data_IF_476927909882
#
_entry.id   IF_476927909882
#
_cell.length_a   1.000
_cell.length_b   1.000
_cell.length_c   1.000
_cell.angle_alpha   90.00
_cell.angle_beta   90.00
_cell.angle_gamma   90.00
#
_symmetry.space_group_name_H-M   'P 1'
#
loop_
_entity.id
_entity.type
_entity.pdbx_description
1 polymer ?
#
# COMPACT_ATOMS: atom_id res chain seq x y z
N UNK A 1 -17.84 6.30 20.39
CA UNK A 1 -16.35 5.99 19.46
C UNK A 1 -15.26 5.80 20.57
N UNK A 2 -14.46 5.06 20.11
CA UNK A 2 -13.06 4.90 20.84
C UNK A 2 -12.11 5.54 21.20
N UNK A 3 -11.34 5.69 22.46
CA UNK A 3 -10.39 6.58 22.19
C UNK A 3 -8.84 5.42 22.02
N UNK A 4 -8.50 6.11 20.70
CA UNK A 4 -6.81 5.61 20.46
C UNK A 4 -6.00 4.82 21.71
N UNK A 5 -6.36 6.03 22.69
CA UNK A 5 -5.16 5.35 24.14
C UNK A 5 -5.76 4.45 24.81
N UNK A 6 -7.01 4.62 25.11
CA UNK A 6 -7.87 3.70 25.72
C UNK A 6 -7.89 2.32 25.39
N UNK A 7 -7.88 2.30 23.95
CA UNK A 7 -8.05 0.75 23.41
C UNK A 7 -6.23 0.32 23.43
N UNK A 8 -5.76 1.58 23.02
CA UNK A 8 -3.78 0.62 23.15
C UNK A 8 -3.38 0.22 24.77
N UNK A 9 -3.90 1.21 25.90
CA UNK A 9 -3.66 0.80 27.32
C UNK A 9 -4.58 -0.17 27.52
N UNK A 10 -5.43 -0.68 27.55
CA UNK A 10 -6.25 -2.34 27.79
C UNK A 10 -5.60 -3.30 26.75
N UNK A 11 -4.75 -3.00 25.67
CA UNK A 11 -4.16 -4.12 25.09
C UNK A 11 -2.76 -4.04 25.95
N UNK A 12 -2.34 -3.29 26.28
CA UNK A 12 -0.93 -3.62 27.12
C UNK A 12 -1.05 -3.96 28.74
N UNK A 13 -2.23 -3.62 29.32
CA UNK A 13 -2.51 -4.31 30.96
C UNK A 13 -2.97 -5.66 30.24
N UNK A 14 -3.20 -6.16 29.11
CA UNK A 14 -3.32 -7.74 28.43
C UNK A 14 -2.42 -8.49 28.17
N UNK A 15 -1.02 -7.52 27.93
CA UNK A 15 0.49 -8.08 27.87
C UNK A 15 0.50 -7.72 26.32
N UNK A 16 -0.36 -7.53 25.14
CA UNK A 16 -0.05 -6.76 23.99
C UNK A 16 0.34 -5.61 24.09
N UNK A 17 2.08 -5.52 23.58
CA UNK A 17 2.73 -4.48 23.83
C UNK A 17 3.57 -3.97 22.12
N UNK A 18 3.56 -5.49 21.45
CA UNK A 18 3.67 -5.11 20.16
C UNK A 18 3.03 -4.86 19.36
N UNK A 19 3.26 -4.10 17.92
CA UNK A 19 2.52 -4.03 16.92
C UNK A 19 3.32 -4.04 15.76
N UNK A 20 2.68 -4.43 14.94
CA UNK A 20 3.49 -4.81 13.31
C UNK A 20 2.07 -4.81 12.38
N UNK A 21 1.97 -3.87 10.86
CA UNK A 21 1.15 -4.48 10.55
C UNK A 21 1.31 -3.45 8.88
N UNK A 22 0.06 -2.77 7.96
CA UNK A 22 0.28 -1.93 7.34
C UNK A 22 -0.71 -1.12 7.34
N UNK A 23 -0.30 0.11 7.82
CA UNK A 23 -1.76 1.31 7.82
C UNK A 23 -3.08 1.36 6.94
N UNK A 24 -3.66 1.33 7.11
CA UNK A 24 -5.40 1.55 6.76
C UNK A 24 -6.41 2.99 7.59
N UNK A 25 -6.79 3.09 6.06
CA UNK A 25 -7.68 4.52 6.60
C UNK A 25 -9.05 4.76 7.57
N UNK A 26 -9.44 3.02 7.63
CA UNK A 26 -9.89 3.22 8.97
C UNK A 26 -8.94 2.95 10.40
N UNK A 27 -8.18 2.40 10.98
CA UNK A 27 -7.44 2.82 11.17
C UNK A 27 -6.41 3.36 11.38
N UNK A 28 -7.00 4.80 10.73
CA UNK A 28 -5.35 6.00 10.70
C UNK A 28 -5.26 6.46 11.72
N UNK A 29 -6.03 6.62 13.29
CA UNK A 29 -6.38 7.37 13.98
C UNK A 29 -5.71 6.39 15.27
N UNK A 30 -5.81 5.42 14.96
CA UNK A 30 -5.13 4.34 15.71
C UNK A 30 -3.49 4.30 15.63
N UNK A 31 -3.29 3.75 14.12
CA UNK A 31 -2.07 3.98 13.56
C UNK A 31 -1.14 4.95 13.64
N UNK A 32 -1.93 5.96 13.67
CA UNK A 32 -1.06 7.62 14.20
C UNK A 32 -0.92 7.89 16.04
N UNK A 33 -1.85 7.25 16.61
CA UNK A 33 -1.58 7.00 17.95
C UNK A 33 -0.63 6.10 18.42
N UNK A 34 0.00 4.97 17.26
CA UNK A 34 0.82 3.67 17.76
C UNK A 34 2.16 4.49 17.27
N UNK A 35 1.82 5.33 15.97
CA UNK A 35 3.81 5.48 15.63
C UNK A 35 3.86 7.13 16.69
N UNK A 36 3.42 7.40 17.75
CA UNK A 36 3.44 8.60 18.00
C UNK A 36 4.14 8.06 19.35
N UNK A 37 3.49 7.09 20.59
CA UNK A 37 3.35 7.13 21.25
C UNK A 37 3.74 5.45 21.61
N UNK A 38 4.12 4.47 20.72
CA UNK A 38 5.12 3.74 20.86
C UNK A 38 6.75 3.03 20.26
N UNK A 39 7.64 2.93 20.91
CA UNK A 39 8.79 2.82 20.13
C UNK A 39 8.79 1.82 19.05
N UNK A 40 10.23 2.53 18.21
CA UNK A 40 10.08 2.21 17.37
C UNK A 40 10.35 0.72 16.92
N UNK A 41 10.94 -0.08 18.08
CA UNK A 41 10.96 -1.65 18.01
C UNK A 41 9.87 -2.55 18.30
N UNK A 42 8.79 -1.75 19.26
CA UNK A 42 7.82 -2.55 18.79
C UNK A 42 6.32 -1.93 18.26
N UNK A 43 6.58 -0.91 16.92
CA UNK A 43 5.92 -0.69 15.96
C UNK A 43 6.38 -0.52 14.85
N UNK A 44 6.39 -1.85 14.16
CA UNK A 44 7.09 -1.56 12.86
C UNK A 44 5.96 -1.34 11.46
N UNK A 45 6.05 -0.87 11.10
CA UNK A 45 5.11 -0.55 9.86
C UNK A 45 6.25 -1.40 8.99
N UNK A 46 5.42 -2.90 8.32
CA UNK A 46 5.43 -3.84 7.23
C UNK A 46 5.42 -3.65 6.26
N UNK A 47 6.75 -4.33 5.27
CA UNK A 47 6.08 -4.21 3.71
C UNK A 47 5.13 -4.39 3.10
N UNK A 48 4.42 -5.46 3.68
CA UNK A 48 2.89 -6.19 3.60
C UNK A 48 2.52 -7.22 4.48
N UNK A 49 1.40 -7.27 5.05
CA UNK A 49 0.52 -8.19 6.02
C UNK A 49 1.61 -9.60 6.07
N UNK A 50 1.69 -10.33 5.44
CA UNK A 50 2.70 -11.46 5.66
C UNK A 50 3.66 -11.26 6.39
N UNK A 51 4.38 -10.37 6.16
CA UNK A 51 5.80 -9.83 6.59
C UNK A 51 5.03 -9.41 8.52
N UNK A 52 4.21 -8.66 8.13
CA UNK A 52 3.76 -8.30 9.66
C UNK A 52 2.92 -9.63 10.64
N UNK A 53 2.72 -10.69 9.86
CA UNK A 53 2.43 -11.75 10.75
C UNK A 53 3.85 -12.59 11.15
N UNK A 54 4.98 -12.92 10.49
CA UNK A 54 6.39 -13.04 10.67
C UNK A 54 6.91 -12.37 11.66
N UNK A 55 7.01 -10.97 11.52
CA UNK A 55 7.29 -9.90 12.59
C UNK A 55 6.61 -10.42 14.15
N UNK A 56 5.24 -10.67 14.35
CA UNK A 56 4.87 -10.96 15.45
C UNK A 56 4.95 -12.46 15.77
N UNK A 57 5.11 -13.40 14.89
CA UNK A 57 6.07 -14.90 15.07
C UNK A 57 6.87 -14.51 15.75
N UNK A 58 7.91 -14.21 15.32
CA UNK A 58 9.60 -13.89 15.24
C UNK A 58 8.94 -13.28 17.07
N UNK A 59 8.54 -12.06 17.19
CA UNK A 59 8.35 -11.42 18.79
C UNK A 59 7.73 -12.60 19.42
N UNK A 60 6.72 -13.58 19.72
CA UNK A 60 6.02 -14.34 20.13
C UNK A 60 7.24 -15.81 20.55
N UNK A 61 8.03 -16.01 19.58
CA UNK A 61 9.15 -16.65 20.05
C UNK A 61 10.33 -16.63 20.88
N UNK A 62 10.55 -15.37 20.52
CA UNK A 62 11.68 -14.89 21.53
C UNK A 62 11.29 -14.10 22.52
N UNK A 63 10.18 -13.67 23.04
CA UNK A 63 9.75 -13.21 24.27
C UNK A 63 8.24 -14.14 25.23
N UNK A 64 7.72 -14.95 24.30
CA UNK A 64 6.79 -16.16 24.87
C UNK A 64 4.92 -14.71 24.93
N UNK A 65 5.16 -13.31 24.23
CA UNK A 65 4.01 -12.60 24.64
C UNK A 65 3.63 -12.63 23.40
N UNK A 66 2.15 -11.97 23.33
CA UNK A 66 1.21 -11.85 22.34
C UNK A 66 1.99 -10.66 21.55
N UNK A 67 2.00 -11.00 19.81
CA UNK A 67 2.04 -9.66 18.87
C UNK A 67 0.60 -9.28 18.42
N UNK A 68 0.55 -8.11 18.01
CA UNK A 68 -1.13 -7.28 17.26
C UNK A 68 -0.25 -7.06 16.02
N UNK A 69 -1.12 -7.75 14.76
CA UNK A 69 -1.08 -7.66 13.49
C UNK A 69 -2.56 -6.95 12.93
N UNK A 70 -1.88 -5.47 12.75
CA UNK A 70 -3.01 -4.28 12.25
C UNK A 70 -3.15 -4.57 10.48
N UNK A 71 -3.78 -4.59 9.84
CA UNK A 71 -4.53 -4.21 8.37
C UNK A 71 -5.56 -3.68 8.30
N UNK A 72 -5.88 -3.55 6.69
CA UNK A 72 -7.04 -3.25 6.09
C UNK A 72 -7.72 -4.66 5.31
N UNK A 73 -8.69 -4.64 5.95
CA UNK A 73 -9.89 -6.34 5.46
C UNK A 73 -9.04 -6.50 3.73
N UNK A 74 -8.29 -5.73 3.03
CA UNK A 74 -7.41 -6.08 1.75
C UNK A 74 -6.42 -6.74 1.98
N UNK A 75 -5.61 -6.86 3.39
CA UNK A 75 -4.65 -7.42 3.32
C UNK A 75 -4.85 -8.99 4.11
N UNK A 76 -6.09 -9.35 4.31
CA UNK A 76 -6.15 -10.75 4.53
C UNK A 76 -5.93 -11.89 3.77
N UNK A 77 -6.18 -11.08 2.11
CA UNK A 77 -5.22 -12.31 1.34
C UNK A 77 -3.92 -12.52 1.36
N UNK A 78 -3.18 -11.48 1.78
CA UNK A 78 -1.44 -12.11 2.29
C UNK A 78 -1.22 -12.15 3.30
N UNK A 79 -2.06 -12.93 4.55
CA UNK A 79 -2.16 -12.83 5.85
C UNK A 79 -2.49 -14.81 5.63
N UNK A 80 -3.33 -15.36 4.36
CA UNK A 80 -3.91 -16.82 4.50
C UNK A 80 -3.01 -17.18 4.56
N UNK A 81 -1.68 -17.65 3.86
CA UNK A 81 -0.91 -18.48 3.79
C UNK A 81 -0.03 -18.48 5.10
N UNK A 82 0.39 -17.51 5.48
CA UNK A 82 1.64 -17.33 7.11
C UNK A 82 0.46 -17.73 8.17
N UNK A 83 -1.03 -17.53 8.23
CA UNK A 83 -1.93 -17.83 8.93
C UNK A 83 -1.97 -19.16 8.94
N UNK A 84 -2.11 -19.73 7.86
CA UNK A 84 -2.69 -21.91 8.00
C UNK A 84 -1.25 -22.28 7.70
N UNK A 85 -0.06 -21.87 7.59
CA UNK A 85 0.81 -22.65 7.01
C UNK A 85 2.44 -21.95 8.11
N UNK A 86 1.97 -21.47 8.97
CA UNK A 86 3.19 -20.81 10.27
C UNK A 86 2.68 -21.00 11.58
N UNK A 87 1.14 -20.22 11.90
CA UNK A 87 0.71 -19.72 12.68
C UNK A 87 -0.07 -20.44 13.42
N UNK A 88 -1.01 -21.39 12.89
CA UNK A 88 -2.00 -22.53 13.10
C UNK A 88 -1.61 -23.55 14.21
N UNK A 89 -2.65 -23.48 14.52
CA UNK A 89 -2.68 -24.84 15.53
C UNK A 89 -1.55 -26.52 15.55
N UNK A 90 -1.99 -26.72 14.21
CA UNK A 90 -1.72 -27.65 13.54
C UNK A 90 0.01 -27.61 13.62
N UNK A 91 0.81 -26.73 13.34
CA UNK A 91 2.08 -26.14 12.28
C UNK A 91 3.22 -25.74 14.11
N UNK A 92 3.06 -24.32 14.38
CA UNK A 92 3.94 -23.70 15.69
C UNK A 92 3.14 -23.10 16.71
N UNK A 93 1.77 -23.31 16.11
CA UNK A 93 0.52 -22.69 17.51
C UNK A 93 0.92 -21.73 18.25
N UNK A 94 1.03 -20.53 16.94
CA UNK A 94 1.26 -19.27 17.55
C UNK A 94 -0.09 -17.99 17.92
N UNK A 95 0.52 -17.72 19.38
CA UNK A 95 -0.88 -16.89 19.45
C UNK A 95 -0.61 -15.30 19.38
N UNK A 96 -1.74 -14.66 18.42
CA UNK A 96 -1.40 -13.76 17.94
C UNK A 96 -3.03 -12.78 17.52
N UNK A 97 -3.29 -11.54 18.03
CA UNK A 97 -4.25 -10.59 18.33
C UNK A 97 -4.28 -9.55 16.54
N UNK A 98 -4.64 -10.38 15.70
CA UNK A 98 -5.36 -9.73 14.39
C UNK A 98 -6.57 -7.76 15.13
N UNK A 99 -5.98 -7.24 13.97
CA UNK A 99 -7.07 -5.62 14.39
C UNK A 99 -6.87 -5.29 13.40
N UNK A 100 -8.29 -5.59 12.72
CA UNK A 100 -8.69 -5.15 11.23
C UNK A 100 -9.54 -3.84 10.88
N UNK A 101 -9.19 -3.28 9.76
CA UNK A 101 -10.33 -2.42 9.55
C UNK A 101 -11.41 -2.74 7.91
N UNK A 102 -12.47 -2.90 8.59
CA UNK A 102 -13.38 -3.42 7.58
C UNK A 102 -13.74 -1.99 6.60
N UNK A 103 -13.41 -1.94 5.59
CA UNK A 103 -13.79 -1.77 4.36
C UNK A 103 -14.57 -2.80 3.71
N UNK A 104 -15.63 -1.78 3.19
CA UNK A 104 -16.71 -2.23 2.11
C UNK A 104 -17.86 -3.09 2.96
N UNK A 105 -17.62 -2.77 4.36
CA UNK A 105 -19.12 -3.22 5.03
C UNK A 105 -20.29 -3.76 4.35
N UNK A 106 -20.80 -4.27 4.44
CA UNK A 106 -22.94 -4.42 3.68
C UNK A 106 -22.90 -3.33 4.47
N UNK A 107 -23.88 -3.00 3.67
CA UNK A 107 -24.86 -1.46 3.27
C UNK A 107 -24.20 -0.23 3.95
N UNK A 108 -22.59 -0.37 3.96
CA UNK A 108 -22.00 0.73 3.92
C UNK A 108 -21.69 1.51 2.66
N UNK A 109 -21.75 2.38 2.37
CA UNK A 109 -21.02 3.17 0.94
C UNK A 109 -19.68 2.63 0.57
N UNK A 110 -19.30 2.77 -0.14
CA UNK A 110 -17.37 2.12 -0.02
C UNK A 110 -16.92 1.94 -1.63
N UNK A 111 -15.65 2.28 -1.76
CA UNK A 111 -15.12 1.92 -3.23
C UNK A 111 -15.28 0.71 -3.73
N UNK A 112 -15.27 0.89 -5.27
CA UNK A 112 -15.61 -0.54 -5.80
C UNK A 112 -15.16 -1.44 -5.45
N UNK A 113 -13.36 -1.37 -5.35
CA UNK A 113 -12.64 -2.73 -4.93
C UNK A 113 -12.72 -2.39 -3.37
N UNK A 114 -13.22 -2.00 -2.76
CA UNK A 114 -13.63 -2.85 -1.08
C UNK A 114 -15.37 -3.74 -1.37
N UNK A 115 -16.10 -3.66 -2.22
CA UNK A 115 -17.37 -4.38 -1.78
C UNK A 115 -17.17 -5.65 -1.90
N UNK A 116 -16.48 -6.56 -2.44
CA UNK A 116 -16.08 -7.72 -2.58
C UNK A 116 -15.40 -8.06 -1.26
N UNK A 117 -14.29 -7.77 -0.87
CA UNK A 117 -13.40 -7.90 0.40
C UNK A 117 -14.22 -7.53 1.40
N UNK A 118 -15.32 -6.44 1.80
CA UNK A 118 -16.05 -6.42 2.84
C UNK A 118 -17.13 -6.93 3.01
N UNK A 119 -17.97 -8.00 1.72
CA UNK A 119 -18.75 -9.01 2.02
C UNK A 119 -18.05 -10.39 2.19
N UNK A 120 -16.80 -10.86 2.06
CA UNK A 120 -16.26 -11.86 2.15
C UNK A 120 -15.45 -12.07 3.72
N UNK A 121 -15.06 -10.80 3.46
CA UNK A 121 -13.93 -10.39 5.70
C UNK A 121 -14.36 -11.59 6.10
N UNK A 122 -16.04 -11.58 7.43
CA UNK A 122 -15.80 -12.47 8.12
C UNK A 122 -15.92 -14.12 7.67
N UNK A 123 -16.24 -14.05 6.24
CA UNK A 123 -16.62 -15.77 6.14
C UNK A 123 -15.05 -16.10 5.65
N UNK A 124 -14.08 -15.35 5.31
CA UNK A 124 -12.60 -15.63 5.13
C UNK A 124 -11.97 -16.13 6.60
N UNK A 125 -12.41 -15.18 7.69
CA UNK A 125 -11.70 -15.67 8.77
C UNK A 125 -12.52 -16.82 9.48
N UNK A 126 -13.79 -17.00 9.31
CA UNK A 126 -14.43 -18.25 9.65
C UNK A 126 -13.89 -19.10 8.82
N UNK A 127 -13.50 -19.35 7.68
CA UNK A 127 -12.94 -20.36 6.62
C UNK A 127 -11.58 -20.35 7.31
N UNK A 128 -10.48 -19.77 8.00
CA UNK A 128 -9.02 -19.34 8.57
C UNK A 128 -9.40 -20.34 9.80
N UNK A 129 -10.49 -20.93 10.35
CA UNK A 129 -10.47 -20.95 12.00
C UNK A 129 -10.42 -19.75 12.92
N UNK A 130 -10.66 -18.64 12.19
CA UNK A 130 -9.77 -17.37 13.36
C UNK A 130 -11.11 -16.84 14.07
N UNK A 131 -11.37 -16.99 15.47
CA UNK A 131 -12.74 -16.12 15.80
C UNK A 131 -12.55 -14.97 16.14
N UNK A 132 -13.63 -13.56 16.18
CA UNK A 132 -13.41 -12.76 15.79
C UNK A 132 -14.57 -11.76 16.84
N UNK A 133 -14.58 -10.43 17.01
CA UNK A 133 -15.53 -9.87 17.15
C UNK A 133 -15.66 -8.52 16.31
N UNK A 134 -16.71 -7.69 16.52
CA UNK A 134 -16.68 -6.54 15.62
C UNK A 134 -16.95 -5.81 16.78
N UNK A 135 -16.03 -4.58 16.82
CA UNK A 135 -15.83 -3.71 18.39
C UNK A 135 -17.02 -2.70 18.33
N UNK A 136 -17.73 -2.85 19.12
CA UNK A 136 -18.82 -2.14 19.59
C UNK A 136 -18.80 -0.95 20.54
N UNK A 137 -19.65 -0.78 21.25
CA UNK A 137 -20.01 -0.25 22.73
C UNK A 137 -19.07 -0.56 23.81
N UNK A 138 -19.23 -2.13 23.37
CA UNK A 138 -19.04 -3.16 24.52
C UNK A 138 -17.28 -3.58 24.39
N UNK A 139 -16.70 -2.36 23.59
CA UNK A 139 -15.23 -2.89 23.04
C UNK A 139 -14.38 -3.27 23.95
N UNK A 140 -14.27 -3.12 25.61
CA UNK A 140 -13.39 -3.48 26.63
C UNK A 140 -13.67 -4.77 26.92
N UNK A 141 -14.98 -5.16 26.74
CA UNK A 141 -14.93 -6.56 27.13
C UNK A 141 -14.81 -7.74 25.65
N UNK A 142 -14.92 -6.69 24.86
CA UNK A 142 -14.30 -7.28 23.90
C UNK A 142 -13.33 -7.94 23.61
N UNK A 143 -12.25 -7.08 23.94
CA UNK A 143 -10.65 -6.65 23.80
C UNK A 143 -9.93 -7.74 25.01
N UNK A 144 -10.93 -7.91 26.30
CA UNK A 144 -10.46 -8.94 27.89
C UNK A 144 -11.11 -9.92 27.26
N UNK A 145 -12.12 -10.45 26.32
CA UNK A 145 -12.62 -11.88 25.87
C UNK A 145 -11.67 -12.41 24.70
N UNK A 146 -11.18 -11.46 24.06
CA UNK A 146 -10.09 -12.04 22.35
C UNK A 146 -8.53 -12.28 23.88
N UNK A 147 -8.32 -11.46 24.34
CA UNK A 147 -6.73 -11.53 24.91
C UNK A 147 -7.20 -12.94 25.96
N UNK A 148 -8.50 -12.90 26.45
CA UNK A 148 -8.50 -14.48 27.60
C UNK A 148 -8.91 -15.55 26.48
N UNK A 149 -8.99 -15.36 25.71
CA UNK A 149 -9.45 -16.43 24.53
C UNK A 149 -8.04 -17.09 23.97
N UNK A 150 -7.11 -15.89 23.67
CA UNK A 150 -5.81 -16.15 22.85
C UNK A 150 -4.95 -16.94 23.74
N UNK A 151 -5.40 -16.53 25.48
CA UNK A 151 -4.35 -17.59 26.23
C UNK A 151 -4.91 -18.88 26.69
N UNK A 152 -5.97 -18.97 26.65
CA UNK A 152 -6.57 -20.10 26.39
C UNK A 152 -6.50 -21.27 25.58
N UNK A 153 -6.59 -20.71 24.29
CA UNK A 153 -6.25 -21.72 22.93
C UNK A 153 -4.64 -21.34 22.44
N UNK A 154 -4.41 -20.53 22.95
CA UNK A 154 -2.85 -20.39 22.58
C UNK A 154 -3.08 -19.62 20.97
N UNK A 155 -4.06 -19.55 20.32
CA UNK A 155 -4.48 -19.36 19.21
C UNK A 155 -4.42 -17.89 18.65
N UNK A 156 -4.89 -17.91 17.06
CA UNK A 156 -5.76 -16.18 16.48
C UNK A 156 -6.94 -15.79 17.35
N UNK A 157 -6.80 -14.47 17.67
CA UNK A 157 -8.07 -13.77 17.33
C UNK A 157 -7.75 -12.42 16.62
N UNK A 158 -9.33 -12.18 15.76
CA UNK A 158 -9.16 -10.52 14.92
C UNK A 158 -10.37 -10.16 15.99
N UNK A 159 -10.05 -8.72 16.12
CA UNK A 159 -10.79 -7.33 16.22
C UNK A 159 -11.25 -7.01 15.39
N UNK A 160 -12.71 -6.24 14.79
CA UNK A 160 -12.99 -5.67 13.36
C UNK A 160 -13.50 -4.74 13.90
N UNK A 161 -12.70 -3.93 12.78
CA UNK A 161 -12.94 -2.18 13.17
C UNK A 161 -13.83 -1.54 11.83
N UNK A 162 -14.90 -1.16 12.32
CA UNK A 162 -16.27 -0.10 11.38
C UNK A 162 -15.24 1.23 10.74
N UNK A 163 -16.04 2.02 10.65
CA UNK A 163 -15.77 2.99 10.06
C UNK A 163 -16.32 3.77 11.20
N UNK A 164 -15.62 4.72 11.81
CA UNK A 164 -15.79 5.70 12.87
C UNK A 164 -15.67 5.13 14.01
N UNK A 165 -14.96 3.63 14.23
CA UNK A 165 -14.81 3.44 15.36
C UNK A 165 -14.04 4.20 16.54
N UNK A 166 -12.78 4.75 15.86
CA UNK A 166 -11.85 5.27 16.64
C UNK A 166 -12.15 6.59 17.01
N UNK A 167 -11.68 7.59 17.91
CA UNK A 167 -11.39 9.16 17.95
C UNK A 167 -10.76 9.50 16.74
N UNK A 168 -10.80 11.20 16.89
CA UNK A 168 -10.07 11.48 15.93
C UNK A 168 -8.67 11.78 16.62
N UNK A 169 -7.12 11.30 16.17
CA UNK A 169 -6.06 11.11 16.61
C UNK A 169 -4.77 11.45 15.61
N UNK A 170 -4.38 12.75 15.83
CA UNK A 170 -3.59 12.88 14.19
C UNK A 170 -2.01 12.69 14.58
N UNK A 171 -1.21 12.15 13.77
CA UNK A 171 -0.15 12.03 13.52
C UNK A 171 0.73 13.27 14.07
N UNK A 172 1.85 13.00 14.90
CA UNK A 172 2.48 14.08 15.48
C UNK A 172 4.08 14.08 14.91
N UNK A 173 4.28 15.37 15.15
CA UNK A 173 5.92 15.77 14.59
C UNK A 173 6.27 15.21 13.61
N UNK A 174 5.67 15.25 12.15
CA UNK A 174 5.79 15.21 10.66
C UNK A 174 6.91 15.91 10.39
N UNK A 175 7.97 15.80 10.03
CA UNK A 175 8.92 16.55 9.10
C UNK A 175 8.44 17.28 8.12
N UNK A 176 8.88 18.40 8.03
CA UNK A 176 8.51 18.87 6.69
C UNK A 176 9.91 18.48 6.14
N UNK A 177 9.28 18.18 4.71
CA UNK A 177 10.51 18.02 3.76
C UNK A 177 10.46 19.02 2.85
N UNK A 178 11.93 19.41 2.92
CA UNK A 178 12.53 20.51 2.20
C UNK A 178 12.58 20.01 0.82
N UNK A 179 12.21 19.43 0.14
CA UNK A 179 12.27 18.98 -1.41
C UNK A 179 11.12 19.82 -2.11
N UNK A 180 11.85 20.33 -3.20
CA UNK A 180 11.34 21.17 -4.11
C UNK A 180 10.06 20.91 -4.51
N UNK A 181 9.91 19.47 -5.44
CA UNK A 181 9.12 18.88 -5.88
C UNK A 181 8.34 17.93 -5.37
N UNK A 182 6.05 18.29 -5.25
CA UNK A 182 5.02 17.75 -4.83
C UNK A 182 5.09 16.16 -5.66
N UNK A 183 4.44 15.61 -5.08
CA UNK A 183 3.80 14.29 -6.41
C UNK A 183 3.48 14.91 -7.52
N UNK A 184 2.14 15.88 -7.48
CA UNK A 184 1.32 16.09 -8.25
C UNK A 184 2.50 17.25 -9.35
N UNK A 185 3.16 17.91 -8.73
CA UNK A 185 3.95 18.71 -9.71
C UNK A 185 4.82 17.27 -10.76
N UNK A 186 4.96 16.80 -10.22
CA UNK A 186 5.94 15.57 -11.00
C UNK A 186 5.54 15.08 -11.91
N UNK A 187 3.89 14.41 -11.57
CA UNK A 187 3.13 13.45 -11.93
C UNK A 187 3.12 14.48 -14.26
N UNK A 188 2.41 15.88 -13.19
CA UNK A 188 2.18 16.75 -14.68
C UNK A 188 3.43 16.87 -15.51
N UNK A 189 4.52 17.14 -14.97
CA UNK A 189 6.01 17.23 -15.56
C UNK A 189 6.22 15.68 -16.82
N UNK A 190 5.93 14.51 -16.03
CA UNK A 190 6.18 13.47 -16.37
C UNK A 190 4.99 13.47 -17.40
N UNK A 191 3.36 13.69 -17.14
CA UNK A 191 2.80 13.26 -18.17
C UNK A 191 2.74 14.82 -19.46
N UNK A 192 3.29 15.72 -19.34
CA UNK A 192 3.58 16.35 -20.19
C UNK A 192 4.82 16.13 -21.23
N UNK A 193 5.90 15.40 -21.40
CA UNK A 193 6.89 14.45 -21.84
C UNK A 193 6.40 13.22 -22.75
N UNK A 194 5.02 12.49 -22.03
CA UNK A 194 4.63 11.36 -22.75
C UNK A 194 4.06 11.67 -24.28
N UNK A 195 4.10 10.73 -24.90
CA UNK A 195 3.65 10.72 -26.38
C UNK A 195 2.61 10.20 -26.09
N UNK A 196 1.54 10.60 -27.61
CA UNK A 196 0.33 10.30 -27.59
C UNK A 196 0.07 8.64 -27.28
N UNK A 197 1.06 8.06 -27.91
CA UNK A 197 0.61 6.38 -27.90
C UNK A 197 1.68 5.53 -26.64
N UNK A 198 2.37 6.31 -25.51
CA UNK A 198 2.37 5.74 -24.50
C UNK A 198 1.63 5.41 -23.67
N UNK A 199 1.80 4.45 -22.88
CA UNK A 199 0.63 3.71 -22.30
C UNK A 199 1.20 3.96 -20.53
N UNK A 200 0.09 4.17 -19.66
CA UNK A 200 0.52 4.03 -18.07
C UNK A 200 -0.05 3.17 -17.87
N UNK A 201 0.45 3.08 -16.62
CA UNK A 201 0.17 1.85 -15.55
C UNK A 201 0.53 2.38 -14.56
N UNK A 202 -0.80 3.27 -13.67
CA UNK A 202 -0.45 4.07 -12.60
C UNK A 202 -1.12 2.63 -11.02
N UNK A 203 -0.28 2.98 -10.28
CA UNK A 203 -0.87 2.31 -8.69
C UNK A 203 -1.88 2.68 -7.88
N UNK A 204 -2.34 2.56 -7.51
CA UNK A 204 -3.57 2.73 -6.49
C UNK A 204 -3.60 4.02 -5.90
N UNK A 205 -4.62 4.81 -5.61
CA UNK A 205 -4.50 5.55 -4.64
C UNK A 205 -4.45 7.47 -5.41
N UNK A 206 -3.96 8.09 -5.01
CA UNK A 206 -3.40 9.65 -5.30
C UNK A 206 -3.32 9.69 -5.77
N UNK A 207 -2.09 8.51 -6.52
CA UNK A 207 -1.13 8.89 -7.99
C UNK A 207 -1.73 8.73 -9.26
N UNK A 208 -3.13 7.12 -9.21
CA UNK A 208 -4.10 7.54 -10.33
C UNK A 208 -5.50 8.61 -10.14
N UNK A 209 -5.25 9.35 -9.12
CA UNK A 209 -6.87 10.56 -9.08
C UNK A 209 -5.70 11.23 -9.58
N UNK A 210 -4.39 11.79 -9.26
CA UNK A 210 -3.98 12.85 -9.56
C UNK A 210 -3.19 13.02 -11.32
N UNK A 211 -2.62 11.49 -11.93
CA UNK A 211 -3.21 11.48 -13.07
C UNK A 211 -4.43 11.61 -13.93
N UNK A 212 -5.25 11.41 -12.99
CA UNK A 212 -6.58 11.34 -13.93
C UNK A 212 -7.35 13.07 -14.09
N UNK A 213 -7.29 13.63 -13.16
CA UNK A 213 -7.33 15.35 -12.95
C UNK A 213 -6.71 15.98 -13.99
N UNK A 214 -5.66 15.28 -14.05
CA UNK A 214 -4.76 16.25 -14.87
C UNK A 214 -4.34 15.92 -16.41
N UNK A 215 -5.05 14.86 -16.75
CA UNK A 215 -5.42 14.32 -18.32
C UNK A 215 -7.31 15.51 -18.45
N UNK A 216 -8.00 15.48 -17.36
CA UNK A 216 -9.21 16.07 -18.04
C UNK A 216 -8.61 17.96 -18.08
N UNK A 217 -7.92 17.73 -16.73
CA UNK A 217 -7.42 19.53 -17.29
C UNK A 217 -6.18 19.72 -18.06
N UNK A 218 -6.05 18.73 -19.09
CA UNK A 218 -5.63 18.85 -20.65
C UNK A 218 -6.05 18.31 -21.55
N UNK A 219 -7.76 18.10 -21.22
CA UNK A 219 -8.74 17.54 -22.60
C UNK A 219 -8.02 16.68 -23.24
N UNK A 220 -7.32 15.54 -22.47
CA UNK A 220 -6.91 14.63 -23.15
C UNK A 220 -7.73 13.43 -22.84
N UNK A 221 -7.77 12.19 -23.41
CA UNK A 221 -8.98 10.90 -23.26
C UNK A 221 -7.62 10.44 -21.86
N UNK A 222 -8.26 9.18 -21.65
CA UNK A 222 -7.75 7.99 -20.52
C UNK A 222 -7.52 6.73 -21.69
N UNK A 223 -7.49 6.86 -22.65
CA UNK A 223 -7.63 5.25 -23.25
C UNK A 223 -6.05 4.88 -23.57
N UNK A 224 -5.14 5.62 -23.26
CA UNK A 224 -3.71 5.18 -22.85
C UNK A 224 -3.84 4.77 -21.36
N UNK A 225 -4.50 4.88 -20.29
CA UNK A 225 -3.95 5.13 -18.38
C UNK A 225 -5.08 3.73 -18.12
N UNK A 226 -4.38 3.20 -17.79
CA UNK A 226 -4.54 2.13 -16.69
C UNK A 226 -4.90 2.40 -15.24
N UNK A 227 -5.44 2.89 -14.71
CA UNK A 227 -5.57 3.04 -13.59
C UNK A 227 -6.43 2.53 -12.45
N UNK A 228 -5.24 1.58 -11.87
CA UNK A 228 -5.40 0.76 -10.67
C UNK A 228 -6.54 1.31 -9.58
N UNK A 229 -7.35 0.46 -9.21
CA UNK A 229 -8.07 1.38 -7.93
C UNK A 229 -8.00 0.85 -6.80
N UNK A 230 -7.37 -0.52 -6.73
CA UNK A 230 -6.98 -1.49 -5.66
C UNK A 230 -5.56 -2.42 -5.96
N UNK A 231 -5.53 -3.82 -5.23
CA UNK A 231 -4.50 -4.08 -5.46
C UNK A 231 -2.78 -3.16 -5.62
N UNK A 232 -2.97 -3.01 -4.32
CA UNK A 232 -1.49 -2.23 -4.46
C UNK A 232 -0.15 -3.00 -4.57
N UNK A 233 0.62 -2.61 -5.10
CA UNK A 233 2.16 -3.46 -5.38
C UNK A 233 2.41 -3.90 -7.00
N UNK A 234 0.92 -4.39 -7.41
CA UNK A 234 0.66 -4.85 -8.26
C UNK A 234 0.88 -4.30 -9.99
N UNK A 235 1.18 -2.99 -9.83
CA UNK A 235 0.98 -2.16 -11.10
C UNK A 235 2.52 -2.28 -11.90
N UNK A 236 3.63 -2.64 -11.18
CA UNK A 236 4.51 -2.44 -12.18
C UNK A 236 4.44 -4.18 -12.94
N UNK A 237 3.65 -5.16 -12.23
CA UNK A 237 3.90 -6.35 -12.93
C UNK A 237 2.65 -6.38 -13.75
N UNK A 238 1.71 -5.44 -13.97
CA UNK A 238 0.56 -5.55 -14.72
C UNK A 238 1.30 -4.86 -16.21
N UNK A 239 2.11 -3.91 -15.83
CA UNK A 239 2.56 -2.99 -16.77
C UNK A 239 4.13 -4.17 -17.57
N UNK A 240 4.49 -4.90 -16.86
CA UNK A 240 5.63 -5.75 -17.36
C UNK A 240 4.41 -6.86 -18.55
N UNK A 241 3.37 -7.11 -17.77
CA UNK A 241 2.59 -7.96 -18.71
C UNK A 241 2.20 -7.39 -19.76
N UNK A 242 1.80 -6.16 -19.93
CA UNK A 242 1.48 -5.16 -21.27
C UNK A 242 3.12 -4.91 -22.52
N UNK A 243 3.95 -4.71 -21.33
CA UNK A 243 5.80 -4.34 -21.95
C UNK A 243 5.54 -5.54 -22.92
N UNK A 244 5.47 -6.86 -22.46
CA UNK A 244 5.84 -7.70 -23.24
C UNK A 244 4.94 -8.38 -24.56
N UNK A 245 3.97 -7.75 -24.48
CA UNK A 245 2.55 -7.80 -25.53
C UNK A 245 2.73 -6.95 -26.32
N UNK A 246 3.25 -5.38 -26.08
CA UNK A 246 3.10 -4.82 -27.00
C UNK A 246 4.68 -4.15 -26.71
N UNK A 247 5.52 -4.67 -27.51
CA UNK A 247 6.81 -4.15 -27.57
C UNK A 247 7.25 -3.02 -28.18
N UNK A 248 6.25 -2.58 -29.26
CA UNK A 248 6.45 -1.53 -30.26
C UNK A 248 5.95 -0.28 -29.52
N UNK A 249 5.16 -0.26 -28.46
CA UNK A 249 4.22 0.51 -27.29
C UNK A 249 5.49 0.69 -26.19
N UNK A 250 5.39 2.35 -25.32
CA UNK A 250 6.05 1.80 -24.20
C UNK A 250 5.34 2.26 -23.41
N UNK A 251 5.57 1.57 -21.79
CA UNK A 251 4.87 1.20 -21.16
C UNK A 251 5.27 1.85 -20.00
N UNK A 252 4.62 2.69 -19.30
CA UNK A 252 5.26 3.75 -17.94
C UNK A 252 4.47 2.81 -16.76
N UNK A 253 5.30 2.77 -15.64
CA UNK A 253 4.55 2.56 -14.27
C UNK A 253 4.46 3.59 -13.19
N UNK A 254 3.42 4.47 -12.80
CA UNK A 254 3.79 5.04 -11.88
C UNK A 254 3.41 4.64 -10.99
N UNK A 255 3.89 4.24 -10.14
CA UNK A 255 3.69 4.17 -8.46
C UNK A 255 4.35 4.65 -7.79
N UNK A 256 4.28 4.19 -6.18
CA UNK A 256 4.72 4.98 -5.02
C UNK A 256 5.37 4.11 -4.31
N UNK A 257 6.39 4.47 -3.12
CA UNK A 257 7.32 3.89 -2.60
C UNK A 257 6.42 2.72 -1.73
N UNK A 258 5.90 3.24 -1.28
CA UNK A 258 5.02 2.57 -0.33
C UNK A 258 4.44 0.62 -1.27
N UNK A 259 3.86 1.26 -2.33
CA UNK A 259 3.50 0.18 -2.68
C UNK A 259 4.18 -0.66 -3.87
N UNK A 260 5.74 0.07 -3.93
CA UNK A 260 7.09 -0.66 -4.38
C UNK A 260 7.49 -1.62 -3.31
N UNK A 261 7.54 -1.22 -2.08
CA UNK A 261 7.68 -1.56 -0.94
C UNK A 261 7.07 -2.84 -1.12
N UNK A 262 5.60 -2.99 -1.26
CA UNK A 262 5.26 -4.24 -0.57
C UNK A 262 5.51 -5.43 -1.12
N UNK A 263 5.37 -5.33 -3.13
CA UNK A 263 6.04 -6.39 -3.45
C UNK A 263 7.12 -6.29 -4.61
N UNK A 264 8.25 -5.30 -3.44
CA UNK A 264 9.39 -5.27 -4.46
C UNK A 264 10.15 -6.74 -5.00
N UNK A 265 10.03 -7.62 -4.60
CA UNK A 265 10.42 -9.27 -5.23
C UNK A 265 10.20 -9.18 -6.57
N UNK A 266 8.65 -8.48 -6.98
CA UNK A 266 8.62 -7.84 -8.35
C UNK A 266 9.55 -7.32 -9.47
N UNK A 267 10.41 -6.41 -8.91
CA UNK A 267 11.29 -5.53 -9.51
C UNK A 267 12.46 -6.49 -9.70
N UNK A 268 12.67 -8.07 -9.29
CA UNK A 268 14.15 -8.84 -9.65
C UNK A 268 13.23 -9.55 -11.19
N UNK A 269 11.56 -9.68 -11.33
CA UNK A 269 11.28 -10.26 -12.47
C UNK A 269 11.26 -9.52 -13.88
N UNK A 270 11.23 -8.15 -12.95
CA UNK A 270 11.29 -7.40 -14.14
C UNK A 270 12.60 -6.73 -15.01
N UNK A 271 13.66 -6.84 -14.21
CA UNK A 271 14.75 -6.88 -14.20
C UNK A 271 15.36 -8.36 -15.11
N UNK A 272 14.93 -9.32 -14.91
CA UNK A 272 15.11 -10.17 -15.76
C UNK A 272 14.69 -10.39 -17.29
N UNK A 273 13.65 -10.07 -16.96
CA UNK A 273 12.62 -9.88 -18.72
C UNK A 273 13.41 -8.52 -19.34
N UNK A 274 13.86 -7.62 -18.49
CA UNK A 274 14.29 -6.22 -19.16
C UNK A 274 13.84 -6.24 -20.39
N UNK A 275 12.54 -5.55 -20.42
CA UNK A 275 12.03 -4.92 -21.63
C UNK A 275 12.33 -3.68 -21.85
N UNK A 276 13.09 -3.16 -23.10
CA UNK A 276 13.23 -2.14 -23.48
C UNK A 276 12.32 -0.57 -23.31
N UNK A 277 10.61 -1.25 -23.31
CA UNK A 277 9.72 -0.28 -23.65
C UNK A 277 9.16 0.10 -22.24
N UNK A 278 9.97 -0.55 -21.02
CA UNK A 278 9.38 -0.90 -19.49
C UNK A 278 10.06 0.79 -18.64
N UNK A 279 9.10 1.74 -18.57
CA UNK A 279 9.81 2.83 -17.72
C UNK A 279 9.08 2.46 -16.17
N UNK A 280 10.09 2.88 -15.38
CA UNK A 280 9.32 2.43 -13.98
C UNK A 280 9.73 3.51 -13.05
N UNK A 281 8.34 4.43 -13.13
CA UNK A 281 8.38 6.03 -12.23
C UNK A 281 8.20 5.73 -11.01
N UNK A 282 8.85 5.98 -9.77
CA UNK A 282 8.34 5.57 -8.23
C UNK A 282 8.40 7.81 -7.85
N UNK A 283 7.27 7.58 -7.39
CA UNK A 283 7.27 8.90 -6.89
C UNK A 283 7.33 8.62 -5.00
N UNK A 284 8.57 8.72 -4.96
CA UNK A 284 8.70 8.64 -3.63
C UNK A 284 8.93 9.62 -2.76
N UNK A 285 7.87 9.32 -1.82
CA UNK A 285 7.34 10.59 -0.41
C UNK A 285 7.47 9.86 0.89
N UNK A 286 8.29 9.18 0.50
CA UNK A 286 9.04 8.09 2.32
C UNK A 286 7.01 7.78 3.61
N UNK A 287 6.24 7.89 3.15
CA UNK A 287 5.15 8.02 3.60
C UNK A 287 3.85 7.31 2.92
N UNK A 288 2.92 6.65 3.86
CA UNK A 288 1.52 6.32 3.41
C UNK A 288 0.48 7.31 3.19
N UNK A 289 0.69 8.17 2.13
CA UNK A 289 0.04 9.22 2.41
C UNK A 289 -1.57 9.31 2.29
N UNK A 290 -2.13 8.44 1.73
CA UNK A 290 -3.47 8.33 1.40
C UNK A 290 -4.34 6.73 2.77
N UNK A 291 -3.84 6.89 3.69
CA UNK A 291 -4.19 6.20 4.82
C UNK A 291 -3.56 6.56 6.07
N UNK A 292 -3.05 7.97 6.44
CA UNK A 292 -2.45 8.37 7.40
C UNK A 292 -1.28 8.51 7.49
N UNK A 293 -0.54 8.78 6.51
CA UNK A 293 0.86 9.35 6.71
C UNK A 293 2.11 8.99 7.31
N UNK A 294 1.78 7.40 7.50
CA UNK A 294 3.04 7.00 8.38
C UNK A 294 4.13 6.89 8.13
N UNK A 295 5.10 6.95 8.09
CA UNK A 295 6.56 6.83 7.39
C UNK A 295 6.94 5.33 6.94
N UNK A 296 7.21 5.24 4.98
CA UNK A 296 7.54 4.24 4.70
C UNK A 296 9.71 4.29 5.27
N UNK A 297 9.87 3.13 4.68
CA UNK A 297 11.32 3.19 4.46
C UNK A 297 11.85 3.92 2.95
N UNK A 298 10.76 3.89 2.14
CA UNK A 298 11.11 4.99 0.98
C UNK A 298 12.22 5.56 0.90
N UNK A 299 12.88 6.57 1.75
CA UNK A 299 13.54 7.85 1.27
C UNK A 299 14.50 7.45 2.53
N UNK A 300 14.79 6.00 3.06
CA UNK A 300 15.64 5.68 3.96
C UNK A 300 16.38 4.62 2.98
N UNK A 301 15.89 3.99 2.05
CA UNK A 301 16.93 2.96 1.32
C UNK A 301 17.37 3.22 -0.08
N UNK A 302 18.68 2.49 -0.61
CA UNK A 302 18.81 3.12 -2.13
C UNK A 302 18.26 2.15 -3.05
N UNK A 303 16.81 3.01 -3.55
CA UNK A 303 15.79 2.59 -4.78
C UNK A 303 16.91 2.14 -6.10
N UNK A 304 17.78 2.92 -6.59
CA UNK A 304 18.55 3.31 -7.57
C UNK A 304 19.31 2.49 -7.75
N UNK A 305 20.03 1.63 -6.14
CA UNK A 305 21.18 0.82 -6.17
C UNK A 305 20.39 -0.61 -6.07
N UNK A 306 18.86 -0.92 -5.34
CA UNK A 306 18.36 -2.36 -5.68
C UNK A 306 17.98 -2.57 -7.22
N UNK A 307 17.47 -1.28 -7.74
CA UNK A 307 16.83 -1.37 -9.26
C UNK A 307 18.09 -2.01 -10.32
N UNK A 308 19.47 -1.13 -10.26
CA UNK A 308 20.50 -1.58 -10.72
C UNK A 308 20.86 -2.94 -10.58
N UNK A 309 20.82 -3.25 -9.13
CA UNK A 309 21.36 -4.62 -8.82
C UNK A 309 20.19 -5.89 -9.17
N UNK A 310 18.46 -5.71 -9.21
CA UNK A 310 17.96 -6.08 -9.86
C UNK A 310 17.81 -6.61 -11.68
N UNK A 311 18.79 -5.53 -11.99
CA UNK A 311 18.64 -6.02 -13.95
C UNK A 311 18.79 -4.57 -14.29
N UNK A 312 17.81 -3.93 -13.93
CA UNK A 312 17.20 -2.67 -14.43
C UNK A 312 18.64 -1.66 -15.09
N UNK A 313 18.49 -1.38 -16.27
CA UNK A 313 19.58 -0.98 -17.06
C UNK A 313 20.16 0.56 -16.72
N UNK A 314 18.62 1.79 -16.92
CA UNK A 314 19.05 2.84 -16.82
C UNK A 314 18.14 3.13 -15.73
N UNK A 315 18.82 4.01 -14.30
CA UNK A 315 18.17 4.04 -13.19
C UNK A 315 18.96 5.42 -12.67
N UNK A 316 17.92 6.03 -12.16
CA UNK A 316 18.19 7.71 -11.98
C UNK A 316 17.38 7.90 -10.79
N UNK A 317 17.88 8.98 -9.25
CA UNK A 317 17.25 9.41 -8.66
C UNK A 317 17.29 10.54 -8.82
N UNK A 318 16.22 11.48 -8.79
CA UNK A 318 16.24 12.72 -8.75
C UNK A 318 15.47 13.32 -7.98
N UNK A 319 15.15 14.94 -7.49
CA UNK A 319 14.40 15.44 -6.45
C UNK A 319 14.33 16.98 -6.69
N UNK A 320 14.29 17.21 -8.38
CA UNK A 320 14.05 17.95 -8.83
C UNK A 320 13.32 18.23 -10.25
N UNK A 321 12.58 19.55 -10.47
CA UNK A 321 12.27 19.84 -11.67
C UNK A 321 13.35 19.68 -12.76
N UNK A 322 14.31 20.21 -12.91
CA UNK A 322 15.21 20.61 -13.88
C UNK A 322 15.69 18.82 -13.77
N UNK A 323 16.06 18.49 -12.70
CA UNK A 323 16.92 17.07 -13.29
C UNK A 323 15.87 15.87 -13.87
N UNK A 324 14.28 15.69 -13.39
CA UNK A 324 13.31 14.97 -13.93
C UNK A 324 12.87 15.44 -15.36
N UNK A 325 13.00 16.89 -15.17
CA UNK A 325 12.73 17.27 -16.72
C UNK A 325 13.83 16.60 -18.08
N UNK A 326 15.66 16.30 -17.44
CA UNK A 326 16.38 16.00 -17.97
C UNK A 326 15.98 14.59 -18.15
N UNK A 327 15.69 13.38 -16.92
CA UNK A 327 15.32 12.19 -17.31
C UNK A 327 14.50 12.20 -18.26
N UNK A 328 13.50 12.30 -18.05
CA UNK A 328 12.22 12.48 -18.87
C UNK A 328 12.58 12.68 -20.50
N UNK A 329 13.89 13.59 -21.06
CA UNK A 329 14.08 13.98 -22.26
C UNK A 329 14.99 13.22 -22.37
N UNK A 330 15.72 11.99 -21.80
CA UNK A 330 16.47 11.03 -22.45
C UNK A 330 16.02 10.44 -22.24
N UNK A 331 14.77 9.77 -21.83
CA UNK A 331 13.66 8.91 -22.31
C UNK A 331 13.28 8.95 -23.49
N UNK A 332 12.94 10.17 -23.63
CA UNK A 332 12.32 10.30 -25.53
C UNK A 332 13.47 10.19 -26.51
N UNK A 333 15.10 10.59 -26.17
CA UNK A 333 16.00 10.69 -27.07
C UNK A 333 17.24 9.60 -27.11
N UNK A 334 17.49 9.11 -26.34
CA UNK A 334 18.09 7.83 -26.04
C UNK A 334 17.78 6.15 -26.40
N UNK A 335 18.31 5.67 -27.06
CA UNK A 335 18.92 4.51 -27.17
C UNK A 335 18.76 3.29 -26.07
N UNK A 336 17.09 3.00 -25.45
CA UNK A 336 16.91 2.87 -24.26
C UNK A 336 17.61 0.81 -24.74
N UNK A 337 18.85 0.46 -23.77
CA UNK A 337 19.01 -0.96 -23.64
C UNK A 337 18.49 -1.80 -22.90
N UNK A 338 17.56 -2.04 -21.99
CA UNK A 338 16.40 -2.41 -20.88
C UNK A 338 15.25 -1.59 -20.61
N UNK A 339 14.97 -2.36 -19.18
CA UNK A 339 13.85 -1.43 -18.32
C UNK A 339 14.85 -0.33 -17.56
N UNK A 340 13.93 0.90 -17.50
CA UNK A 340 14.70 2.04 -17.15
C UNK A 340 13.68 2.24 -15.45
N UNK A 341 14.43 3.07 -14.44
CA UNK A 341 13.57 3.18 -13.00
C UNK A 341 14.21 4.84 -13.04
N UNK A 342 13.07 5.69 -13.22
CA UNK A 342 12.75 7.00 -12.34
C UNK A 342 12.82 6.85 -10.77
N UNK A 343 13.34 7.32 -9.89
CA UNK A 343 13.05 7.69 -8.52
C UNK A 343 12.70 8.50 -8.26
N UNK A 344 11.87 9.38 -8.58
CA UNK A 344 11.18 10.90 -7.91
C UNK A 344 11.44 11.09 -6.44
N UNK A 345 12.28 11.72 -5.76
CA UNK A 345 11.82 11.96 -4.17
C UNK A 345 10.95 13.46 -4.55
N UNK A 346 10.17 13.40 -3.80
CA UNK A 346 8.71 14.66 -3.72
C UNK A 346 8.44 14.38 -2.11
N UNK A 347 8.14 15.96 -2.22
CA UNK A 347 7.82 16.29 -0.57
C UNK A 347 6.27 15.74 -0.51
N UNK A 348 5.94 15.38 1.21
CA UNK A 348 4.67 14.47 0.96
C UNK A 348 4.01 16.11 1.68
N UNK A 349 2.91 16.12 0.60
CA UNK A 349 1.73 17.01 0.17
C UNK A 349 0.43 16.50 -0.48
N UNK A 350 -0.55 17.05 0.15
CA UNK A 350 -1.83 16.19 -0.21
C UNK A 350 -2.70 17.35 -0.67
N UNK A 351 -3.46 17.34 -1.87
CA UNK A 351 -4.28 18.42 -1.99
C UNK A 351 -5.86 18.00 -1.46
N UNK A 352 -6.47 18.59 -0.95
CA UNK A 352 -7.31 18.44 -0.29
C UNK A 352 -8.59 17.89 -0.78
N UNK A 353 -8.44 18.70 -1.87
CA UNK A 353 -9.82 18.78 -2.98
C UNK A 353 -9.70 17.95 -4.41
N UNK A 354 -8.48 17.05 -3.85
CA UNK A 354 -8.40 16.09 -4.77
C UNK A 354 -9.41 14.75 -5.41
N UNK A 355 -10.28 15.36 -6.42
CA UNK A 355 -11.07 14.34 -7.04
C UNK A 355 -11.30 12.88 -6.57
N UNK A 356 -12.18 12.25 -7.67
CA UNK A 356 -11.67 10.76 -8.03
C UNK A 356 -12.28 10.92 -9.17
N UNK A 357 -11.58 9.90 -9.84
CA UNK A 357 -11.89 9.08 -11.46
C UNK A 357 -13.52 9.11 -11.53
N UNK A 358 -14.16 9.94 -12.61
CA UNK A 358 -15.93 9.73 -12.67
C UNK A 358 -15.84 8.63 -13.62
N UNK A 359 -14.73 7.98 -14.07
CA UNK A 359 -15.28 6.76 -14.95
C UNK A 359 -15.22 5.30 -13.99
N UNK A 360 -15.87 4.22 -14.44
CA UNK A 360 -15.65 3.09 -13.73
C UNK A 360 -14.44 2.30 -14.09
N UNK A 361 -13.84 1.09 -12.97
CA UNK A 361 -13.28 0.65 -13.09
C UNK A 361 -13.21 -0.45 -14.90
N UNK A 362 -14.48 -0.70 -14.69
CA UNK A 362 -14.86 -1.47 -16.03
C UNK A 362 -14.94 -0.26 -17.23
N UNK A 363 -15.44 0.48 -17.43
CA UNK A 363 -15.32 1.34 -18.62
C UNK A 363 -13.71 1.90 -18.95
N UNK A 364 -12.75 1.98 -17.33
CA UNK A 364 -11.62 2.06 -17.65
C UNK A 364 -10.86 1.04 -18.14
N UNK A 365 -10.89 -0.17 -18.00
CA UNK A 365 -10.41 -1.13 -18.10
C UNK A 365 -10.68 -1.29 -20.23
N UNK A 366 -12.15 -0.99 -20.13
CA UNK A 366 -12.43 -1.37 -21.78
C UNK A 366 -11.87 -0.17 -23.28
N UNK A 367 -12.04 0.86 -22.49
CA UNK A 367 -11.28 2.02 -23.55
C UNK A 367 -9.90 1.72 -23.23
N UNK A 368 -9.58 1.24 -22.39
CA UNK A 368 -7.84 1.33 -22.11
C UNK A 368 -7.73 -0.05 -22.95
N UNK A 369 -8.03 -1.24 -23.40
CA UNK A 369 -7.90 -2.02 -24.12
C UNK A 369 -8.57 -1.88 -25.75
N UNK A 370 -9.41 -1.38 -25.92
CA UNK A 370 -9.79 -1.12 -27.21
C UNK A 370 -8.48 -0.26 -28.00
N UNK A 371 -7.95 0.84 -27.41
CA UNK A 371 -6.97 1.73 -27.27
C UNK A 371 -5.77 0.80 -27.70
N UNK A 372 -5.09 -0.70 -26.68
CA UNK A 372 -4.26 -1.29 -27.37
C UNK A 372 -4.14 -1.90 -28.51
N UNK A 373 -5.28 -1.62 -29.14
CA UNK A 373 -5.98 -2.84 -30.77
C UNK A 373 -5.57 -2.05 -31.64
N UNK A 374 -5.07 -0.58 -31.45
CA UNK A 374 -4.69 0.05 -32.29
C UNK A 374 -3.23 0.19 -32.67
#
# INVERSE_FOLDING_TARGET
MIQPKAFIDALAQGGVDFFAGVPDSLLKNLCAYITNNVTREKNIIAANEGNAVGLAAGYHLATGKVGCVYMQNSGEGNIVNPLLSLVDEDVYHIPMLLVIGWRGEPGVHDEPQHKKQGKVTLSLLEAMGVPYAVLDENWEQQVTQALTQIRETNGVYALIVRKGTFEDYALQNQSVSSLPLSREEAIKIVVDKLREDDIVVSTTGMISRELFEYREAKQQGHGTDFLTVGSMGHASQIALGIALQKPERRVFVFDGDGALLMHMGGMAIIGDYCPKNLVHIVFNNGAHDSVGGQPTVGQKIDIEAIAKAVGYTDVVSVDNTSALMCSMNHMNCAVIKGTSLINVNVRKVNRKDLGRQTTTPIENKEAFMQNLEK
#
